data_IF_256873224475
#
_entry.id   IF_256873224475
#
_cell.length_a   1.000
_cell.length_b   1.000
_cell.length_c   1.000
_cell.angle_alpha   90.00
_cell.angle_beta   90.00
_cell.angle_gamma   90.00
#
_symmetry.space_group_name_H-M   'P 1'
#
loop_
_entity.id
_entity.type
_entity.pdbx_description
1 polymer ?
#
# COMPACT_ATOMS: atom_id res chain seq x y z
N UNK A 1 18.26 -0.79 -2.01
CA UNK A 1 18.09 -0.57 -3.21
C UNK A 1 18.79 -0.14 -4.47
N UNK A 2 19.34 1.04 -4.51
CA UNK A 2 20.59 1.20 -5.37
C UNK A 2 21.87 0.03 -5.87
N UNK A 3 22.45 0.23 -4.70
CA UNK A 3 23.66 -0.78 -4.36
C UNK A 3 23.48 -1.94 -4.51
N UNK A 4 22.06 -2.54 -4.68
CA UNK A 4 22.19 -3.90 -4.19
C UNK A 4 22.39 -4.23 -5.98
N UNK A 5 21.15 -3.47 -6.42
CA UNK A 5 20.59 -3.20 -7.96
C UNK A 5 22.24 -3.74 -8.76
N UNK A 6 22.77 -2.74 -8.82
CA UNK A 6 24.37 -2.53 -8.71
C UNK A 6 25.70 -3.39 -8.71
N UNK A 7 25.31 -4.04 -7.68
CA UNK A 7 26.15 -5.26 -7.07
C UNK A 7 25.98 -6.89 -7.76
N UNK A 8 24.50 -6.81 -7.68
CA UNK A 8 23.73 -8.14 -8.87
C UNK A 8 24.11 -7.75 -10.52
N UNK A 9 24.30 -6.56 -10.90
CA UNK A 9 24.95 -6.52 -11.90
C UNK A 9 26.09 -6.44 -12.22
N UNK A 10 27.05 -7.13 -11.45
CA UNK A 10 28.45 -6.77 -11.37
C UNK A 10 29.27 -5.12 -11.78
N UNK A 11 28.34 -4.43 -11.71
CA UNK A 11 29.16 -3.49 -12.19
C UNK A 11 29.61 -2.82 -10.81
N UNK A 12 31.05 -1.98 -11.22
CA UNK A 12 31.33 -0.52 -10.45
C UNK A 12 30.89 0.59 -10.36
N UNK A 13 30.80 1.19 -9.44
CA UNK A 13 30.30 2.85 -9.32
C UNK A 13 30.55 3.66 -10.20
N UNK A 14 32.20 3.52 -10.73
CA UNK A 14 32.73 4.21 -11.59
C UNK A 14 31.73 3.71 -13.28
N UNK A 15 31.85 2.47 -13.58
CA UNK A 15 31.16 2.05 -14.43
C UNK A 15 29.81 2.57 -14.83
N UNK A 16 28.74 2.42 -13.59
CA UNK A 16 27.67 3.18 -13.42
C UNK A 16 27.28 4.58 -14.23
N UNK A 17 28.21 5.14 -13.69
CA UNK A 17 28.62 7.05 -13.37
C UNK A 17 28.90 7.13 -14.74
N UNK A 18 29.75 7.06 -15.38
CA UNK A 18 29.64 6.95 -16.37
C UNK A 18 28.82 6.72 -17.90
N UNK A 19 28.40 5.46 -17.64
CA UNK A 19 26.77 5.33 -18.52
C UNK A 19 25.73 6.33 -18.21
N UNK A 20 25.61 6.53 -17.04
CA UNK A 20 24.34 7.50 -15.82
C UNK A 20 24.89 8.80 -16.70
N UNK A 21 26.18 9.25 -17.38
CA UNK A 21 26.69 10.39 -17.60
C UNK A 21 26.16 11.28 -16.06
N UNK A 22 26.75 11.03 -14.64
CA UNK A 22 26.79 11.45 -13.36
C UNK A 22 28.22 11.03 -12.99
N UNK A 23 28.34 11.64 -11.77
CA UNK A 23 29.15 12.09 -11.22
C UNK A 23 29.34 10.90 -10.44
N UNK A 24 30.56 10.28 -9.89
CA UNK A 24 30.73 9.18 -8.96
C UNK A 24 30.54 9.36 -7.44
N UNK A 25 31.47 10.64 -6.91
CA UNK A 25 30.57 11.19 -5.53
C UNK A 25 28.95 11.06 -5.93
N UNK A 26 28.69 11.52 -6.56
CA UNK A 26 26.81 12.21 -6.68
C UNK A 26 26.04 9.96 -6.52
N UNK A 27 26.40 9.26 -7.21
CA UNK A 27 25.65 8.01 -7.16
C UNK A 27 26.47 7.64 -5.39
N UNK A 28 27.68 7.56 -5.16
CA UNK A 28 27.71 6.81 -3.84
C UNK A 28 27.10 7.86 -3.06
N UNK A 29 26.74 9.30 -2.88
CA UNK A 29 25.79 9.61 -1.76
C UNK A 29 24.27 9.22 -2.23
N UNK A 30 23.82 8.63 -3.19
CA UNK A 30 22.55 8.36 -3.73
C UNK A 30 22.74 6.33 -3.12
N UNK A 31 23.38 6.02 -2.94
CA UNK A 31 23.39 4.79 -2.76
C UNK A 31 23.92 4.60 -1.00
N UNK A 32 24.33 5.38 -0.49
CA UNK A 32 23.90 5.72 1.13
C UNK A 32 23.27 6.37 1.48
N UNK A 33 21.89 6.70 0.86
CA UNK A 33 20.57 7.98 1.36
C UNK A 33 20.68 9.06 1.23
N UNK A 34 21.52 9.64 0.78
CA UNK A 34 21.88 11.51 0.90
C UNK A 34 21.60 11.86 -0.18
N UNK A 35 21.22 13.28 -0.37
CA UNK A 35 20.90 14.15 -1.37
C UNK A 35 18.86 14.08 -1.98
N UNK A 36 18.93 14.83 -2.68
CA UNK A 36 17.33 14.91 -3.71
C UNK A 36 17.57 15.08 -4.68
N UNK A 37 17.83 13.72 -5.14
CA UNK A 37 17.83 13.45 -6.65
C UNK A 37 16.85 13.80 -7.66
N UNK A 38 17.19 14.58 -8.85
CA UNK A 38 16.23 15.28 -9.66
C UNK A 38 15.61 13.77 -10.50
N UNK A 39 14.36 13.75 -11.10
CA UNK A 39 13.90 13.11 -11.93
C UNK A 39 14.94 12.68 -12.89
N UNK A 40 15.82 13.77 -13.77
CA UNK A 40 16.55 13.28 -14.72
C UNK A 40 17.97 12.42 -14.44
N UNK A 41 18.40 12.51 -12.95
CA UNK A 41 19.18 11.90 -12.50
C UNK A 41 18.77 10.09 -12.11
N UNK A 42 17.41 10.11 -11.65
CA UNK A 42 16.73 9.01 -11.35
C UNK A 42 16.43 7.87 -12.86
N UNK A 43 16.73 8.43 -14.14
CA UNK A 43 15.65 8.51 -15.29
C UNK A 43 17.62 7.84 -16.25
N UNK A 44 18.16 8.98 -15.99
CA UNK A 44 19.64 8.22 -16.23
C UNK A 44 20.31 7.20 -15.78
N UNK A 45 19.97 7.07 -14.31
CA UNK A 45 20.48 5.68 -13.49
C UNK A 45 19.85 3.84 -13.88
N UNK A 46 18.07 4.84 -14.31
CA UNK A 46 17.48 3.69 -14.63
C UNK A 46 18.07 2.82 -15.93
N UNK A 47 17.85 4.05 -17.02
CA UNK A 47 18.84 3.52 -17.84
C UNK A 47 20.17 2.86 -18.22
N UNK A 48 21.16 3.20 -16.97
CA UNK A 48 22.53 3.01 -17.44
C UNK A 48 22.20 1.54 -16.22
N UNK A 49 21.34 1.17 -15.32
CA UNK A 49 21.08 -0.09 -15.54
C UNK A 49 19.80 -1.04 -15.76
N UNK A 50 19.43 -0.79 -16.92
CA UNK A 50 18.54 -1.85 -17.74
C UNK A 50 17.04 -2.15 -16.93
N UNK A 51 16.90 -0.89 -16.02
CA UNK A 51 16.01 -0.93 -15.09
C UNK A 51 14.65 0.26 -15.96
N UNK A 52 13.37 0.09 -15.11
CA UNK A 52 12.30 1.02 -15.87
C UNK A 52 12.06 1.50 -14.34
N UNK A 53 12.24 2.93 -14.90
CA UNK A 53 11.91 4.25 -13.64
C UNK A 53 9.80 4.34 -13.21
N UNK A 54 9.74 3.65 -12.13
CA UNK A 54 8.28 3.77 -12.03
C UNK A 54 8.27 4.65 -10.61
N UNK A 55 6.89 5.53 -10.79
CA UNK A 55 7.02 6.83 -9.15
C UNK A 55 5.66 6.75 -9.18
N UNK A 56 5.64 6.39 -7.90
CA UNK A 56 4.52 6.54 -7.37
C UNK A 56 4.55 7.74 -5.73
N UNK A 57 3.08 8.50 -6.04
CA UNK A 57 2.82 9.22 -4.83
C UNK A 57 2.10 8.38 -3.58
N UNK A 58 2.78 8.56 -2.47
CA UNK A 58 2.09 7.32 -1.27
C UNK A 58 1.40 8.54 -0.80
N UNK A 59 0.17 8.55 -0.02
CA UNK A 59 0.32 9.56 0.86
C UNK A 59 0.73 9.13 1.87
N UNK A 60 1.00 10.27 2.92
CA UNK A 60 1.78 10.45 4.27
C UNK A 60 1.41 9.32 5.04
N UNK A 61 2.11 7.92 4.69
CA UNK A 61 1.68 6.89 5.84
C UNK A 61 3.22 6.92 6.34
N UNK A 62 3.63 7.27 7.68
CA UNK A 62 4.72 6.86 7.92
C UNK A 62 4.85 5.45 8.51
N UNK A 63 6.43 5.34 7.88
CA UNK A 63 6.99 4.02 7.81
C UNK A 63 6.94 3.69 9.15
N UNK A 64 5.63 2.95 9.50
CA UNK A 64 5.57 1.99 10.51
C UNK A 64 5.62 0.64 10.10
N UNK A 65 6.04 -0.29 10.30
CA UNK A 65 6.00 -2.00 10.00
C UNK A 65 4.58 -1.93 9.85
N UNK A 66 4.26 -2.66 9.30
CA UNK A 66 2.32 -3.19 8.45
C UNK A 66 2.21 -4.01 10.15
N UNK A 67 1.38 -3.40 10.23
CA UNK A 67 0.70 -3.66 11.77
C UNK A 67 -0.01 -4.99 11.22
N UNK A 68 0.27 -5.83 12.37
CA UNK A 68 -0.12 -7.51 12.47
C UNK A 68 -1.57 -7.19 11.44
N UNK A 69 -2.42 -8.37 11.12
CA UNK A 69 -3.85 -8.03 10.35
C UNK A 69 -4.93 -7.47 11.48
N UNK A 70 -4.58 -7.74 12.99
CA UNK A 70 -5.09 -7.72 13.60
C UNK A 70 -5.18 -6.05 13.99
N UNK A 71 -4.01 -5.49 13.89
CA UNK A 71 -4.23 -4.14 14.24
C UNK A 71 -4.44 -3.46 12.90
N UNK A 72 -4.51 -3.86 11.23
CA UNK A 72 -4.89 -3.37 10.30
C UNK A 72 -6.94 -2.92 10.65
N UNK A 73 -7.61 -3.90 11.00
CA UNK A 73 -8.42 -4.21 11.12
C UNK A 73 -9.07 -3.93 12.20
N UNK A 74 -8.41 -3.12 13.15
CA UNK A 74 -8.88 -2.33 14.62
C UNK A 74 -8.51 -0.17 13.99
N UNK A 75 -7.56 -0.52 12.96
CA UNK A 75 -7.87 0.75 12.37
C UNK A 75 -8.34 1.44 11.54
N UNK A 76 -9.19 0.10 10.60
CA UNK A 76 -9.91 0.01 9.90
C UNK A 76 -11.39 0.31 11.05
N UNK A 77 -11.58 -0.20 12.03
CA UNK A 77 -12.31 -0.11 12.67
C UNK A 77 -13.01 1.31 13.49
N UNK A 78 -11.73 2.25 13.83
CA UNK A 78 -11.90 3.24 13.91
C UNK A 78 -11.97 4.56 12.72
N UNK A 79 -11.98 4.09 11.77
CA UNK A 79 -11.86 5.03 10.16
C UNK A 79 -13.19 5.66 10.55
N UNK A 80 -13.43 6.77 9.97
CA UNK A 80 -14.83 7.41 9.46
C UNK A 80 -15.55 6.26 8.43
N UNK A 81 -14.93 5.47 7.59
CA UNK A 81 -15.03 5.13 6.70
C UNK A 81 -16.17 3.83 6.55
N UNK A 82 -16.01 3.28 8.08
CA UNK A 82 -16.64 2.23 8.60
C UNK A 82 -17.82 2.59 9.36
N UNK A 83 -17.71 3.90 9.63
CA UNK A 83 -18.83 4.30 10.44
C UNK A 83 -19.67 4.51 9.13
N UNK A 84 -19.45 4.62 7.82
CA UNK A 84 -20.49 5.02 6.77
C UNK A 84 -21.03 3.53 5.98
N UNK A 85 -20.21 2.37 5.72
CA UNK A 85 -20.38 1.61 5.88
C UNK A 85 -21.65 0.69 6.55
N UNK A 86 -21.32 0.79 7.61
CA UNK A 86 -21.98 0.27 8.99
C UNK A 86 -23.34 1.30 9.06
N UNK A 87 -23.19 2.23 8.76
CA UNK A 87 -24.92 2.83 8.23
C UNK A 87 -25.35 2.76 7.14
N UNK A 88 -24.63 2.18 6.38
CA UNK A 88 -25.15 1.83 4.82
C UNK A 88 -25.87 0.44 5.06
N UNK A 89 -25.01 -0.80 5.75
CA UNK A 89 -25.24 -1.92 6.15
C UNK A 89 -26.46 -2.10 7.50
N UNK A 90 -26.83 -1.15 8.14
CA UNK A 90 -27.74 -1.16 9.36
C UNK A 90 -29.42 -0.88 8.10
N UNK A 91 -28.91 -0.34 6.83
CA UNK A 91 -30.26 0.11 6.21
C UNK A 91 -31.34 1.10 7.15
N UNK A 92 -32.60 0.98 6.88
CA UNK A 92 -34.31 1.37 7.21
C UNK A 92 -34.43 0.27 8.40
N UNK A 93 -34.83 -0.53 8.79
CA UNK A 93 -34.69 -1.62 9.93
C UNK A 93 -33.75 -1.64 10.68
N UNK A 94 -34.06 -1.10 12.25
CA UNK A 94 -33.22 -1.06 13.36
C UNK A 94 -32.19 -2.20 12.90
N UNK A 95 -31.41 -1.90 12.60
CA UNK A 95 -29.96 -1.80 12.86
C UNK A 95 -29.25 -1.41 13.78
N UNK A 96 -28.80 -1.41 15.11
CA UNK A 96 -28.08 -0.63 15.79
C UNK A 96 -26.37 -0.54 15.18
N UNK A 97 -26.50 0.62 14.62
CA UNK A 97 -25.02 0.80 14.07
C UNK A 97 -23.76 0.06 14.74
N UNK A 98 -23.70 0.04 16.03
CA UNK A 98 -23.42 -0.80 17.03
C UNK A 98 -22.75 -1.80 16.68
N UNK A 99 -24.06 -2.81 16.98
CA UNK A 99 -23.95 -3.65 16.23
C UNK A 99 -23.77 -4.44 15.17
N UNK A 100 -23.57 -3.66 14.05
CA UNK A 100 -23.36 -3.51 12.64
C UNK A 100 -21.53 -3.72 12.52
N UNK A 101 -21.24 -2.96 12.96
CA UNK A 101 -19.37 -2.44 13.91
C UNK A 101 -18.82 -3.86 14.09
N UNK A 102 -19.66 -3.90 15.63
CA UNK A 102 -19.30 -5.46 16.24
C UNK A 102 -19.09 -6.85 14.80
N UNK A 103 -20.25 -7.56 14.27
CA UNK A 103 -20.34 -8.57 13.08
C UNK A 103 -19.45 -8.24 12.12
N UNK A 104 -18.84 -6.77 11.80
CA UNK A 104 -18.12 -6.29 10.64
C UNK A 104 -16.91 -6.79 11.17
N UNK A 105 -15.97 -6.33 12.00
CA UNK A 105 -14.83 -6.69 12.65
C UNK A 105 -14.83 -8.21 13.07
N UNK A 106 -15.75 -8.82 13.31
CA UNK A 106 -15.26 -9.80 13.70
C UNK A 106 -15.60 -10.93 11.75
N UNK A 107 -16.29 -10.66 11.08
CA UNK A 107 -16.14 -10.99 9.81
C UNK A 107 -14.96 -10.98 9.15
N UNK A 108 -14.51 -9.82 9.13
CA UNK A 108 -12.90 -9.15 8.65
C UNK A 108 -12.01 -10.14 9.34
N UNK A 109 -12.01 -10.29 10.86
CA UNK A 109 -10.77 -10.86 11.60
C UNK A 109 -11.30 -12.65 10.94
N UNK A 110 -12.30 -13.31 10.44
CA UNK A 110 -12.39 -14.88 10.30
C UNK A 110 -12.34 -14.41 8.81
N UNK A 111 -12.28 -13.84 8.08
CA UNK A 111 -11.53 -13.83 6.51
C UNK A 111 -9.98 -13.65 6.53
N UNK A 112 -9.59 -12.55 7.30
CA UNK A 112 -7.70 -13.04 7.32
C UNK A 112 -7.43 -14.62 8.06
N UNK A 113 -7.79 -15.02 8.35
CA UNK A 113 -7.97 -16.73 9.34
C UNK A 113 -8.12 -17.54 7.97
N UNK A 114 -8.99 -17.33 7.16
CA UNK A 114 -9.45 -18.37 6.39
C UNK A 114 -7.97 -18.40 5.10
N UNK A 115 -7.77 -16.93 4.77
CA UNK A 115 -6.97 -16.86 3.66
C UNK A 115 -5.36 -17.40 3.76
N UNK A 116 -5.57 -17.40 5.36
CA UNK A 116 -3.88 -18.26 5.72
C UNK A 116 -2.81 -16.66 6.03
N UNK A 117 -3.30 -15.30 6.47
CA UNK A 117 -2.18 -14.17 6.36
C UNK A 117 -3.05 -13.09 7.07
N UNK A 118 -2.46 -12.42 7.44
CA UNK A 118 -2.85 -11.00 7.58
C UNK A 118 -3.42 -9.91 6.68
N UNK A 119 -4.29 -9.71 6.72
CA UNK A 119 -4.96 -8.59 5.80
C UNK A 119 -4.31 -6.96 5.59
N UNK A 120 -3.62 -6.63 4.71
CA UNK A 120 -3.60 -5.64 4.58
C UNK A 120 -4.06 -4.59 4.25
N UNK A 121 -4.28 -3.48 4.56
CA UNK A 121 -5.46 -2.21 4.17
C UNK A 121 -6.16 -2.23 3.08
N UNK A 122 -5.21 -1.95 1.67
CA UNK A 122 -5.56 -2.57 0.63
C UNK A 122 -6.81 -3.88 0.73
N UNK A 123 -6.71 -4.95 1.21
CA UNK A 123 -7.45 -6.02 1.02
C UNK A 123 -8.72 -5.77 1.81
N UNK A 124 -8.70 -5.14 3.13
CA UNK A 124 -9.71 -4.47 3.59
C UNK A 124 -10.73 -3.97 3.02
N UNK A 125 -9.86 -2.67 2.65
CA UNK A 125 -10.69 -1.43 1.46
C UNK A 125 -11.50 -2.58 0.16
N UNK A 126 -10.86 -3.16 -0.37
CA UNK A 126 -11.56 -4.31 -1.19
C UNK A 126 -12.67 -5.07 -0.58
N UNK A 127 -12.51 -5.48 0.54
CA UNK A 127 -13.77 -6.66 1.34
C UNK A 127 -14.75 -5.04 1.80
N UNK A 128 -14.50 -4.21 2.22
CA UNK A 128 -15.75 -3.23 2.65
C UNK A 128 -16.00 -3.09 1.32
N UNK A 129 -15.87 -2.56 -0.06
CA UNK A 129 -15.95 -2.81 -1.78
C UNK A 129 -17.17 -3.58 -1.73
N UNK A 130 -16.43 -4.66 -1.44
CA UNK A 130 -17.57 -5.79 -1.94
C UNK A 130 -18.71 -6.33 -1.15
N UNK A 131 -18.68 -5.43 -0.54
CA UNK A 131 -19.74 -5.88 1.01
C UNK A 131 -21.30 -4.65 0.77
N UNK A 132 -20.33 -3.49 -0.10
CA UNK A 132 -21.37 -2.44 -0.15
C UNK A 132 -21.86 -2.79 -1.51
N UNK A 133 -20.99 -3.58 -2.64
CA UNK A 133 -21.51 -3.70 -3.73
C UNK A 133 -22.56 -5.01 -3.84
N UNK A 134 -22.48 -5.68 -2.85
CA UNK A 134 -23.61 -7.02 -2.69
C UNK A 134 -24.87 -6.25 -2.25
N UNK A 135 -24.98 -5.41 -1.32
CA UNK A 135 -25.94 -5.28 -1.18
C UNK A 135 -26.72 -4.47 -2.18
N UNK A 136 -26.18 -3.43 -3.11
CA UNK A 136 -26.62 -2.80 -4.08
C UNK A 136 -27.54 -3.86 -4.99
N UNK A 137 -26.70 -4.96 -5.17
CA UNK A 137 -27.38 -5.57 -6.01
C UNK A 137 -28.58 -6.66 -5.42
N UNK A 138 -28.46 -6.50 -4.35
CA UNK A 138 -29.83 -7.07 -3.50
C UNK A 138 -31.49 -6.10 -3.33
N UNK A 139 -30.86 -4.82 -3.62
CA UNK A 139 -31.96 -3.72 -3.33
C UNK A 139 -33.02 -3.08 -4.84
N UNK A 140 -32.18 -3.80 -5.53
CA UNK A 140 -32.63 -3.23 -6.93
C UNK A 140 -33.65 -4.26 -7.53
N UNK A 141 -33.98 -5.25 -6.70
CA UNK A 141 -34.56 -6.69 -7.38
C UNK A 141 -36.50 -6.57 -6.53
N UNK A 142 -36.76 -5.70 -6.28
CA UNK A 142 -37.94 -5.02 -6.04
C UNK A 142 -38.83 -4.33 -6.33
#
# INVERSE_FOLDING_TARGET
MLRARRKAAGRTIASVAMDAGLSVPYIANLENGRGNPTMSALQQLAAALGTRLEIGLLGETEDTAEPGGQDAVRRLMESPRVLKVAQRLAGKSWGDVSLVKERLQDALLALGAVIGGELSERDLDRLLDLLLLSRSGLGDAD
#
